data_IF_072273339286
#
_entry.id   IF_072273339286
#
_cell.length_a   1.000
_cell.length_b   1.000
_cell.length_c   1.000
_cell.angle_alpha   90.00
_cell.angle_beta   90.00
_cell.angle_gamma   90.00
#
_symmetry.space_group_name_H-M   'P 1'
#
loop_
_entity.id
_entity.type
_entity.pdbx_description
1 polymer ?
#
# COMPACT_ATOMS: atom_id res chain seq x y z
N UNK A 1 7.83 14.81 -18.27
CA UNK A 1 8.37 13.50 -16.91
C UNK A 1 7.81 12.76 -16.78
N UNK A 2 6.44 12.94 -15.98
CA UNK A 2 5.51 12.14 -15.43
C UNK A 2 4.43 11.30 -16.49
N UNK A 3 4.73 11.40 -18.32
CA UNK A 3 4.04 10.83 -19.07
C UNK A 3 5.19 8.67 -18.87
N UNK A 4 6.39 9.21 -19.00
CA UNK A 4 7.14 8.30 -19.43
C UNK A 4 7.53 7.20 -18.24
N UNK A 5 6.81 7.20 -17.20
CA UNK A 5 6.98 5.90 -16.04
C UNK A 5 5.78 5.00 -16.05
N UNK A 6 4.72 5.83 -15.99
CA UNK A 6 3.23 5.13 -16.54
C UNK A 6 3.72 4.23 -17.82
N UNK A 7 4.29 4.81 -19.13
CA UNK A 7 4.31 4.04 -20.31
C UNK A 7 5.37 2.90 -19.39
N UNK A 8 6.21 2.57 -19.11
CA UNK A 8 7.21 1.73 -19.05
C UNK A 8 6.30 1.08 -17.99
N UNK A 9 5.71 1.15 -17.37
CA UNK A 9 5.11 0.09 -16.39
C UNK A 9 4.02 -0.67 -16.68
N UNK A 10 3.53 0.09 -18.14
CA UNK A 10 2.43 -1.00 -18.50
C UNK A 10 3.51 -1.97 -19.82
N UNK A 11 4.74 -1.31 -20.27
CA UNK A 11 5.75 -2.19 -20.78
C UNK A 11 6.30 -3.44 -19.76
N UNK A 12 6.54 -3.36 -18.75
CA UNK A 12 6.70 -3.90 -17.99
C UNK A 12 5.35 -5.29 -17.86
N UNK A 13 4.17 -4.36 -17.57
CA UNK A 13 2.99 -5.72 -17.04
C UNK A 13 2.72 -6.47 -18.63
N UNK A 14 2.73 -6.08 -20.29
CA UNK A 14 2.70 -6.74 -21.17
C UNK A 14 3.91 -7.47 -21.46
N UNK A 15 5.15 -7.47 -21.04
CA UNK A 15 6.37 -8.36 -21.21
C UNK A 15 6.14 -9.10 -19.77
N UNK A 16 6.02 -8.96 -18.75
CA UNK A 16 6.21 -10.12 -17.35
C UNK A 16 4.78 -10.64 -17.60
N UNK A 17 3.23 -10.33 -18.12
CA UNK A 17 2.04 -10.88 -18.11
C UNK A 17 1.83 -11.88 -19.15
N UNK A 18 2.51 -11.08 -20.48
CA UNK A 18 2.53 -11.92 -21.41
C UNK A 18 2.99 -12.41 -22.44
N UNK A 19 4.59 -11.73 -22.33
CA UNK A 19 5.64 -12.30 -23.24
C UNK A 19 6.36 -12.89 -22.50
N UNK A 20 6.55 -13.20 -21.21
CA UNK A 20 7.70 -13.75 -20.45
C UNK A 20 7.22 -15.04 -19.59
N UNK A 21 7.38 -16.41 -19.97
CA UNK A 21 7.43 -17.23 -19.02
C UNK A 21 6.29 -17.80 -18.05
N UNK A 22 5.92 -17.10 -17.08
CA UNK A 22 4.54 -17.06 -16.36
C UNK A 22 3.58 -16.42 -16.80
N UNK A 23 2.68 -16.37 -17.16
CA UNK A 23 1.77 -15.59 -17.99
C UNK A 23 0.74 -15.91 -16.28
N UNK A 24 0.34 -14.59 -16.10
CA UNK A 24 -0.76 -13.80 -15.21
C UNK A 24 -2.13 -14.46 -15.88
N UNK A 25 -3.12 -14.71 -14.90
CA UNK A 25 -4.25 -14.82 -15.26
C UNK A 25 -5.13 -13.71 -16.15
N UNK A 26 -5.78 -14.00 -17.14
CA UNK A 26 -6.08 -12.57 -17.64
C UNK A 26 -7.59 -11.92 -16.75
N UNK A 27 -8.17 -12.01 -16.24
CA UNK A 27 -8.74 -11.16 -15.10
C UNK A 27 -7.61 -10.27 -14.24
N UNK A 28 -6.47 -11.09 -13.48
CA UNK A 28 -5.57 -10.07 -13.31
C UNK A 28 -4.72 -9.47 -14.14
N UNK A 29 -4.35 -9.51 -15.30
CA UNK A 29 -4.11 -8.98 -15.56
C UNK A 29 -4.92 -7.40 -16.47
N UNK A 30 -6.20 -8.01 -16.50
CA UNK A 30 -7.25 -6.22 -16.81
C UNK A 30 -6.84 -5.77 -15.84
N UNK A 31 -7.57 -6.46 -14.12
CA UNK A 31 -7.09 -5.83 -13.09
C UNK A 31 -6.25 -4.25 -13.25
N UNK A 32 -4.69 -5.38 -13.27
CA UNK A 32 -3.68 -4.11 -13.11
C UNK A 32 -3.63 -3.16 -14.29
N UNK A 33 -4.07 -3.31 -15.47
CA UNK A 33 -4.28 -2.66 -16.97
C UNK A 33 -5.35 -1.28 -15.89
N UNK A 34 -6.20 -1.67 -15.52
CA UNK A 34 -7.74 -0.76 -14.54
C UNK A 34 -6.86 -0.05 -13.73
N UNK A 35 -6.20 -0.49 -13.66
CA UNK A 35 -5.53 -0.04 -12.31
C UNK A 35 -4.72 0.99 -12.62
N UNK A 36 -3.76 0.39 -13.25
CA UNK A 36 -2.72 1.64 -14.06
C UNK A 36 -3.53 2.82 -14.85
N UNK A 37 -4.51 2.42 -15.33
CA UNK A 37 -5.30 3.57 -15.56
C UNK A 37 -6.23 5.01 -15.07
N UNK A 38 -6.42 4.23 -13.72
CA UNK A 38 -7.24 4.64 -12.74
C UNK A 38 -6.58 5.50 -11.69
N UNK A 39 -5.27 5.24 -11.51
CA UNK A 39 -4.30 5.51 -10.34
C UNK A 39 -3.85 6.61 -11.03
N UNK A 40 -3.30 7.65 -10.22
CA UNK A 40 -2.37 8.76 -10.86
C UNK A 40 -0.83 8.41 -10.59
N UNK A 41 0.12 8.60 -11.05
CA UNK A 41 1.27 8.50 -10.50
C UNK A 41 1.82 9.11 -8.89
N UNK A 42 1.33 9.72 -8.98
CA UNK A 42 1.25 10.07 -7.43
C UNK A 42 1.18 9.25 -6.44
N UNK A 43 -0.11 8.25 -6.20
CA UNK A 43 -0.58 7.74 -5.78
C UNK A 43 0.08 6.45 -5.73
N UNK A 44 0.78 5.80 -7.09
CA UNK A 44 1.93 4.81 -7.37
C UNK A 44 2.81 5.27 -7.06
N UNK A 45 3.66 6.37 -6.98
CA UNK A 45 4.72 6.90 -6.05
C UNK A 45 4.61 7.08 -4.33
N UNK A 46 3.72 7.09 -4.04
CA UNK A 46 3.31 6.78 -2.27
C UNK A 46 3.73 5.43 -1.59
N UNK A 47 3.06 4.89 -3.04
CA UNK A 47 2.28 3.17 -2.43
C UNK A 47 3.93 2.91 -2.14
N UNK A 48 4.75 2.76 -3.36
CA UNK A 48 6.39 2.09 -3.77
C UNK A 48 7.02 3.00 -2.63
N UNK A 49 6.87 4.43 -2.10
CA UNK A 49 7.79 4.75 -0.88
C UNK A 49 7.32 4.07 0.31
N UNK A 50 6.19 4.19 0.58
CA UNK A 50 5.42 3.49 1.55
C UNK A 50 6.00 2.14 1.70
N UNK A 51 6.37 1.42 0.72
CA UNK A 51 6.66 -0.25 0.46
C UNK A 51 8.27 0.01 1.20
N UNK A 52 8.62 0.64 0.36
CA UNK A 52 10.20 0.89 0.55
C UNK A 52 10.68 1.50 2.45
N UNK A 53 9.95 2.57 2.78
CA UNK A 53 9.87 2.77 4.29
C UNK A 53 9.75 1.08 5.12
N UNK A 54 8.18 0.64 4.78
CA UNK A 54 8.09 -0.25 5.64
C UNK A 54 9.24 -2.00 5.49
N UNK A 55 9.99 -1.63 4.33
CA UNK A 55 11.27 -2.59 4.40
C UNK A 55 12.40 -2.00 5.28
N UNK A 56 12.64 -1.17 5.36
CA UNK A 56 14.09 -0.32 6.00
C UNK A 56 13.60 -0.55 7.67
N UNK A 57 14.78 -1.74 7.88
CA UNK A 57 14.63 -2.39 9.20
C UNK A 57 14.89 -1.27 10.10
N UNK A 58 15.49 -0.32 9.93
CA UNK A 58 15.93 0.90 10.84
C UNK A 58 14.60 1.94 11.25
N UNK A 59 13.53 1.63 10.60
CA UNK A 59 11.82 2.15 10.80
C UNK A 59 11.51 1.15 11.76
N UNK A 60 11.22 2.27 12.69
CA UNK A 60 10.15 1.61 14.12
C UNK A 60 8.69 1.15 12.81
N UNK A 61 8.31 0.02 13.78
CA UNK A 61 6.89 -0.01 12.78
C UNK A 61 5.97 0.77 15.00
N UNK A 62 4.81 0.58 14.08
CA UNK A 62 3.44 0.62 14.99
C UNK A 62 3.34 -0.74 15.91
N UNK A 63 2.39 -1.26 14.82
CA UNK A 63 2.28 -2.97 15.21
C UNK A 63 2.73 -3.41 13.72
N UNK A 64 2.82 -5.17 14.07
CA UNK A 64 3.01 -5.77 13.07
C UNK A 64 1.72 -7.18 12.99
N UNK A 65 1.24 -7.66 11.60
CA UNK A 65 0.75 -8.44 11.29
C UNK A 65 1.26 -9.77 11.08
N UNK A 66 1.25 -11.18 11.57
CA UNK A 66 1.05 -12.01 11.22
C UNK A 66 0.41 -13.02 9.84
N UNK A 67 0.30 -13.11 8.68
CA UNK A 67 -0.67 -13.60 7.98
C UNK A 67 0.03 -14.98 7.00
N UNK A 68 -0.35 -16.16 6.88
CA UNK A 68 0.38 -16.97 5.94
C UNK A 68 1.75 -16.91 5.80
N UNK A 69 2.36 -17.07 6.85
CA UNK A 69 4.21 -16.64 7.12
C UNK A 69 4.62 -15.49 6.90
N UNK A 70 3.71 -14.44 6.44
CA UNK A 70 4.25 -13.29 5.61
C UNK A 70 4.08 -12.47 7.04
N UNK A 71 5.36 -11.18 7.14
CA UNK A 71 4.57 -10.52 8.52
C UNK A 71 4.63 -9.28 7.33
N UNK A 72 3.60 -8.66 8.29
CA UNK A 72 3.44 -6.79 7.62
C UNK A 72 3.41 -6.12 8.79
N UNK A 73 4.35 -4.83 8.30
CA UNK A 73 4.57 -3.95 9.34
C UNK A 73 3.74 -2.54 9.12
N UNK A 74 3.38 -2.32 9.95
CA UNK A 74 2.52 -0.90 9.68
C UNK A 74 3.15 -0.04 10.38
N UNK A 75 3.48 1.08 9.65
CA UNK A 75 4.65 1.93 10.02
C UNK A 75 4.28 3.60 9.41
N UNK A 76 2.69 3.59 9.11
CA UNK A 76 1.90 4.17 8.67
C UNK A 76 2.23 5.83 9.30
N UNK A 77 2.43 6.10 10.59
CA UNK A 77 2.08 7.13 11.38
C UNK A 77 3.53 7.86 11.34
N UNK A 78 4.80 7.30 11.11
CA UNK A 78 6.23 7.59 10.88
C UNK A 78 6.30 8.16 9.71
N UNK A 79 5.97 7.17 8.68
CA UNK A 79 5.85 7.35 7.24
C UNK A 79 5.62 8.57 6.73
N UNK A 80 4.01 9.17 7.33
CA UNK A 80 3.21 10.05 7.11
C UNK A 80 3.69 11.47 7.42
N UNK A 81 4.22 11.40 8.51
CA UNK A 81 5.53 12.70 9.41
C UNK A 81 6.70 12.75 8.50
N UNK A 82 7.59 11.77 8.03
CA UNK A 82 8.51 11.77 7.30
C UNK A 82 8.25 12.34 6.32
N UNK A 83 7.69 11.63 5.40
CA UNK A 83 7.33 11.89 3.86
C UNK A 83 6.95 13.06 3.73
N UNK A 84 5.68 13.66 4.52
CA UNK A 84 4.86 15.03 3.67
C UNK A 84 6.22 15.82 4.50
N UNK A 85 7.20 15.74 5.55
CA UNK A 85 7.86 16.75 5.30
C UNK A 85 8.98 16.94 3.92
N UNK A 86 9.75 15.88 3.88
CA UNK A 86 10.05 15.48 2.42
C UNK A 86 9.98 16.34 1.19
N UNK A 87 8.42 15.76 0.94
CA UNK A 87 7.56 16.36 -0.08
C UNK A 87 7.26 17.67 -0.14
N UNK A 88 7.39 18.42 1.21
CA UNK A 88 6.70 20.00 1.53
C UNK A 88 4.96 19.59 1.38
N UNK A 89 4.37 18.50 1.89
CA UNK A 89 2.97 18.96 1.75
C UNK A 89 2.23 18.60 3.52
N UNK A 90 1.11 18.87 3.69
CA UNK A 90 1.00 18.50 5.24
C UNK A 90 0.43 17.06 5.22
N UNK A 91 0.69 16.55 6.66
CA UNK A 91 0.52 15.30 6.72
C UNK A 91 -1.35 14.63 6.11
N UNK A 92 -1.83 15.33 6.36
CA UNK A 92 -3.65 15.30 5.81
C UNK A 92 -4.17 14.87 4.06
N UNK A 93 -2.85 16.01 3.77
CA UNK A 93 -2.42 15.56 2.15
C UNK A 93 -1.93 14.32 2.19
N UNK A 94 -1.37 13.75 2.63
CA UNK A 94 -0.68 11.96 2.34
C UNK A 94 -2.07 11.61 2.92
N UNK A 95 -2.70 11.71 3.99
CA UNK A 95 -3.39 11.13 4.33
C UNK A 95 -4.64 10.76 3.50
N UNK A 96 -5.43 11.85 2.72
CA UNK A 96 -6.42 12.20 1.13
C UNK A 96 -5.60 10.94 0.18
N UNK A 97 -4.70 11.31 0.16
CA UNK A 97 -4.09 9.95 -0.77
C UNK A 97 -4.11 8.79 -0.76
N UNK A 98 -3.76 8.16 0.42
CA UNK A 98 -3.56 6.90 0.93
C UNK A 98 -5.13 6.35 1.35
N UNK A 99 -6.20 6.93 1.54
CA UNK A 99 -7.61 6.81 1.43
C UNK A 99 -8.42 6.68 -0.14
N UNK A 100 -7.09 7.14 -1.05
CA UNK A 100 -8.34 6.79 -2.44
C UNK A 100 -7.71 5.54 -2.87
N UNK A 101 -5.87 5.45 -2.40
CA UNK A 101 -5.43 4.56 -2.81
C UNK A 101 -6.14 2.69 -1.99
N UNK A 102 -6.33 2.78 -0.95
CA UNK A 102 -7.40 2.13 -0.34
C UNK A 102 -8.23 1.22 -0.84
N UNK A 103 -8.67 2.21 -1.42
CA UNK A 103 -9.75 1.74 -2.89
C UNK A 103 -9.21 0.75 -3.75
N UNK A 104 -8.04 0.68 -3.99
CA UNK A 104 -7.55 -0.31 -4.68
C UNK A 104 -7.42 -1.63 -4.13
N UNK A 105 -7.74 -1.49 -2.90
CA UNK A 105 -7.34 -3.02 -2.24
C UNK A 105 -5.54 -3.40 -2.26
N UNK A 106 -4.76 -2.45 -2.22
CA UNK A 106 -3.33 -2.20 -2.17
C UNK A 106 -2.65 -2.07 -0.71
N UNK A 107 -3.78 -1.35 -0.19
CA UNK A 107 -3.50 -1.07 1.43
C UNK A 107 -4.62 -1.65 2.31
N UNK A 108 -4.61 -2.25 3.22
CA UNK A 108 -5.73 -2.67 4.47
C UNK A 108 -5.45 -1.72 5.77
N UNK A 109 -6.68 -0.99 6.07
CA UNK A 109 -6.68 -0.08 6.97
C UNK A 109 -6.56 -1.01 8.34
N UNK A 110 -5.55 -0.56 9.00
CA UNK A 110 -5.62 -0.86 10.98
C UNK A 110 -6.32 0.11 11.74
N UNK A 111 -7.62 -0.79 12.33
CA UNK A 111 -8.48 -0.19 13.21
C UNK A 111 -7.70 -0.58 14.71
N UNK A 112 -8.00 0.15 15.69
CA UNK A 112 -8.00 -0.43 17.00
C UNK A 112 -9.57 -0.39 16.91
N UNK A 113 -9.82 -1.38 18.18
CA UNK A 113 -11.41 -1.09 18.93
C UNK A 113 -10.92 -1.18 20.44
N UNK A 114 -11.24 -0.74 21.07
CA UNK A 114 -11.50 0.09 22.42
C UNK A 114 -11.50 -1.52 23.46
N UNK A 115 -10.42 -2.27 24.19
CA UNK A 115 -10.64 -3.35 24.22
C UNK A 115 -11.86 -3.19 25.72
N UNK A 116 -13.30 -3.33 25.07
CA UNK A 116 -14.03 -3.52 26.82
C UNK A 116 -13.88 -4.90 27.56
N UNK A 117 -13.46 -4.13 28.92
CA UNK A 117 -13.05 -5.18 29.52
C UNK A 117 -14.66 -5.43 30.45
N UNK A 118 -14.95 -6.70 29.71
CA UNK A 118 -16.62 -6.91 29.70
C UNK A 118 -16.86 -7.03 31.11
N UNK A 119 -16.22 -6.63 32.47
CA UNK A 119 -16.39 -7.16 33.98
C UNK A 119 -17.07 -5.99 34.47
N UNK A 120 -17.00 -4.78 33.82
CA UNK A 120 -17.25 -3.58 34.87
C UNK A 120 -19.19 -3.45 34.58
N UNK A 121 -20.04 -4.12 35.39
CA UNK A 121 -21.55 -3.83 35.45
C UNK A 121 -22.28 -2.07 35.07
N UNK A 122 -21.42 -1.33 34.45
CA UNK A 122 -22.03 -0.54 33.88
C UNK A 122 -22.49 0.05 32.28
N UNK A 123 -23.62 0.31 32.14
CA UNK A 123 -24.68 -0.24 30.92
C UNK A 123 -24.00 1.62 30.29
N UNK A 124 -22.76 2.12 30.46
CA UNK A 124 -22.43 2.90 29.53
C UNK A 124 -21.59 2.61 28.50
N UNK A 125 -21.95 2.54 27.34
CA UNK A 125 -21.74 2.37 26.19
C UNK A 125 -20.37 3.62 25.61
N UNK A 126 -19.33 3.88 26.37
CA UNK A 126 -18.86 4.96 25.72
C UNK A 126 -18.97 4.38 24.26
N UNK A 127 -18.95 5.56 23.51
CA UNK A 127 -18.95 5.50 22.10
C UNK A 127 -17.95 4.73 21.23
N UNK A 128 -17.67 3.44 20.86
CA UNK A 128 -16.95 3.25 20.04
C UNK A 128 -16.43 3.60 18.56
N UNK A 129 -15.51 4.76 19.28
CA UNK A 129 -14.60 5.81 18.53
C UNK A 129 -13.56 4.61 17.78
N UNK A 130 -13.97 4.53 16.25
CA UNK A 130 -12.73 3.12 15.80
C UNK A 130 -11.83 4.26 15.08
N UNK A 131 -10.63 4.39 15.69
CA UNK A 131 -9.43 5.32 14.92
C UNK A 131 -8.98 4.60 14.05
N UNK A 132 -8.48 5.39 13.08
CA UNK A 132 -7.66 4.30 11.91
C UNK A 132 -6.14 4.91 12.59
N UNK A 133 -5.51 3.53 12.81
CA UNK A 133 -3.96 3.27 12.90
C UNK A 133 -3.34 3.69 11.77
N UNK A 134 -3.77 3.54 10.52
CA UNK A 134 -2.73 3.50 9.18
C UNK A 134 -2.91 2.31 8.80
N UNK A 135 -2.16 1.96 7.32
CA UNK A 135 -2.37 0.97 6.56
C UNK A 135 -1.81 -0.39 6.82
N UNK A 136 -1.55 -1.27 5.97
CA UNK A 136 -0.89 -2.53 6.17
C UNK A 136 -0.76 -2.81 4.10
N UNK A 137 0.35 -2.87 3.56
CA UNK A 137 0.29 -3.23 2.61
C UNK A 137 -0.04 -4.78 2.35
N UNK A 138 -0.67 -4.77 0.83
CA UNK A 138 -1.39 -5.81 0.86
C UNK A 138 -0.38 -7.39 -0.11
N UNK A 139 -0.84 -8.50 -0.17
CA UNK A 139 -0.08 -9.12 -1.33
C UNK A 139 -0.09 -8.86 -2.91
N UNK A 140 -1.92 -8.04 -2.83
CA UNK A 140 -2.17 -7.65 -4.41
C UNK A 140 -1.06 -6.39 -4.75
N UNK A 141 -0.79 -5.73 -3.72
CA UNK A 141 0.20 -4.96 -4.18
C UNK A 141 1.53 -5.67 -4.06
N UNK A 142 2.39 -6.32 -3.50
CA UNK A 142 3.36 -6.88 -3.41
C UNK A 142 3.61 -7.29 -4.61
N UNK A 143 2.73 -8.07 -5.19
CA UNK A 143 2.46 -9.23 -6.11
C UNK A 143 2.31 -7.84 -7.88
N UNK A 144 1.62 -6.98 -7.37
CA UNK A 144 1.89 -5.99 -8.56
C UNK A 144 2.98 -5.23 -8.89
N UNK A 145 3.44 -4.77 -7.61
CA UNK A 145 4.71 -3.98 -7.63
C UNK A 145 5.97 -4.74 -8.04
N UNK A 146 5.91 -6.65 -8.36
CA UNK A 146 6.84 -7.32 -8.91
C UNK A 146 6.73 -7.10 -10.22
N UNK A 147 5.56 -7.57 -10.94
CA UNK A 147 4.93 -7.67 -11.93
C UNK A 147 5.30 -6.43 -12.87
N UNK A 148 4.80 -5.61 -12.53
CA UNK A 148 5.00 -4.11 -13.35
C UNK A 148 5.59 -2.92 -12.43
N UNK A 149 5.91 -2.79 -11.32
CA UNK A 149 6.46 -1.38 -11.46
C UNK A 149 8.15 -1.46 -11.07
N UNK A 150 8.39 -2.93 -10.55
CA UNK A 150 9.81 -3.44 -10.16
C UNK A 150 10.72 -2.90 -11.89
N UNK A 151 11.28 -2.30 -11.47
CA UNK A 151 12.50 -2.39 -12.97
C UNK A 151 13.19 -3.49 -13.45
N UNK A 152 12.85 -4.16 -13.96
CA UNK A 152 14.10 -5.50 -14.47
C UNK A 152 15.28 -5.04 -14.52
N UNK A 153 16.09 -5.14 -14.20
CA UNK A 153 17.60 -5.05 -14.62
C UNK A 153 17.37 -5.93 -15.83
N UNK A 154 17.77 -5.60 -17.31
CA UNK A 154 17.95 -6.34 -18.17
C UNK A 154 19.39 -6.79 -18.13
N UNK A 155 19.14 -8.37 -17.52
CA UNK A 155 20.66 -8.91 -17.94
C UNK A 155 21.02 -8.57 -19.57
N UNK A 156 21.82 -8.16 -20.03
CA UNK A 156 22.04 -7.87 -21.79
C UNK A 156 22.59 -9.09 -21.64
#
# INVERSE_FOLDING_TARGET
>A
MATTDKVEYFGNLIRNGYLQGKHIDGSIFDEYIHILNTMSYREIQYLVEYKKYCEDSSKRGKSTKHINGRTYSNKYESFCNEYSKQIKVSPGEVDYVFLHIKQTGFIEEEFETESGDVDENDNTFDSLDVESKGYYITKEFLDFYEMVLKRNKNNG
#
